data_IF_945407113048
#
_entry.id   IF_945407113048
#
_cell.length_a   1.000
_cell.length_b   1.000
_cell.length_c   1.000
_cell.angle_alpha   90.00
_cell.angle_beta   90.00
_cell.angle_gamma   90.00
#
_symmetry.space_group_name_H-M   'P 1'
#
loop_
_entity.id
_entity.type
_entity.pdbx_description
1 polymer ?
#
# COMPACT_ATOMS: atom_id res chain seq x y z
N UNK A 1 0.00 10.83 -0.77
CA UNK A 1 -1.55 10.43 -0.51
C UNK A 1 -2.02 10.25 0.65
N UNK A 2 -2.97 11.06 1.39
CA UNK A 2 -3.18 10.68 2.87
C UNK A 2 -4.38 9.15 3.11
N UNK A 3 -3.74 8.77 4.07
CA UNK A 3 -4.42 7.83 4.09
C UNK A 3 -5.32 7.94 5.86
N UNK A 4 -6.19 6.84 5.52
CA UNK A 4 -7.04 6.86 7.23
C UNK A 4 -8.47 7.31 7.02
N UNK A 5 -8.61 8.16 7.98
CA UNK A 5 -10.74 8.25 8.19
C UNK A 5 -10.54 9.44 9.27
N UNK A 6 -11.59 10.32 8.78
CA UNK A 6 -12.05 11.44 10.03
C UNK A 6 -13.04 11.78 10.20
N UNK A 7 -13.36 12.19 11.71
CA UNK A 7 -14.97 12.00 11.88
C UNK A 7 -15.97 13.31 11.32
N UNK A 8 -17.11 13.11 10.86
CA UNK A 8 -17.83 14.62 10.41
C UNK A 8 -18.87 14.18 11.44
N UNK A 9 -19.29 14.42 12.33
CA UNK A 9 -20.59 14.38 13.21
C UNK A 9 -20.86 12.64 13.58
N UNK A 10 -21.44 12.27 13.10
CA UNK A 10 -21.50 10.82 13.06
C UNK A 10 -20.85 9.85 11.91
N UNK A 11 -20.60 10.41 10.95
CA UNK A 11 -20.09 9.85 9.50
C UNK A 11 -18.31 9.92 9.79
N UNK A 12 -17.86 8.74 9.66
CA UNK A 12 -16.34 8.52 8.94
C UNK A 12 -16.42 8.63 7.41
N UNK A 13 -15.23 9.49 7.30
CA UNK A 13 -14.91 9.78 6.09
C UNK A 13 -13.45 9.88 6.05
N UNK A 14 -13.30 9.50 4.25
CA UNK A 14 -11.59 9.23 4.01
C UNK A 14 -11.08 9.86 3.60
N UNK A 15 -10.27 10.14 4.48
CA UNK A 15 -9.02 11.21 4.39
C UNK A 15 -8.36 11.27 3.13
N UNK A 16 -8.39 10.48 2.13
CA UNK A 16 -7.80 10.31 0.56
C UNK A 16 -8.91 11.47 -0.09
N UNK A 17 -10.08 10.80 -0.50
CA UNK A 17 -11.12 11.40 -1.05
C UNK A 17 -12.28 12.02 -0.71
N UNK A 18 -12.42 12.29 0.52
CA UNK A 18 -13.26 12.91 1.36
C UNK A 18 -14.95 11.99 1.33
N UNK A 19 -15.11 10.67 1.23
CA UNK A 19 -16.14 10.23 0.68
C UNK A 19 -16.50 9.69 2.14
N UNK A 20 -17.73 9.69 2.52
CA UNK A 20 -18.08 8.84 3.77
C UNK A 20 -18.10 7.56 3.32
N UNK A 21 -17.19 6.60 4.42
CA UNK A 21 -17.01 5.54 3.80
C UNK A 21 -18.02 4.38 5.38
N UNK A 22 -18.19 5.57 6.46
CA UNK A 22 -18.94 4.62 7.66
C UNK A 22 -19.77 5.49 8.39
N UNK A 23 -20.39 4.89 9.03
CA UNK A 23 -20.94 5.85 10.26
C UNK A 23 -20.59 5.09 11.79
N UNK A 24 -20.56 6.11 12.72
CA UNK A 24 -20.30 5.56 14.18
C UNK A 24 -19.69 4.03 14.13
N UNK A 25 -18.76 3.23 14.14
CA UNK A 25 -18.26 1.91 14.02
C UNK A 25 -17.67 1.45 12.53
N UNK A 26 -18.23 1.62 11.55
CA UNK A 26 -17.98 0.78 10.47
C UNK A 26 -16.15 0.60 10.26
N UNK A 27 -16.16 -0.39 10.28
CA UNK A 27 -14.17 -0.81 9.98
C UNK A 27 -13.98 -1.28 8.98
N UNK A 28 -14.35 -0.36 7.90
CA UNK A 28 -13.26 -0.70 6.60
C UNK A 28 -11.84 -0.59 6.64
N UNK A 29 -11.43 -1.78 6.33
CA UNK A 29 -9.98 -1.70 5.99
C UNK A 29 -9.68 -0.59 4.95
N UNK A 30 -10.44 -0.64 3.77
CA UNK A 30 -10.00 0.65 2.64
C UNK A 30 -11.28 1.36 2.04
N UNK A 31 -10.74 2.58 1.38
CA UNK A 31 -11.96 2.97 1.12
C UNK A 31 -12.72 2.54 0.25
N UNK A 32 -13.69 1.98 -0.28
CA UNK A 32 -14.43 1.59 -1.54
C UNK A 32 -14.26 2.20 -3.03
N UNK A 33 -14.16 3.45 -2.88
CA UNK A 33 -14.33 4.08 -3.53
C UNK A 33 -13.03 5.00 -4.47
N UNK A 34 -11.93 4.83 -3.73
CA UNK A 34 -10.89 4.99 -4.21
C UNK A 34 -9.11 4.34 -3.84
N UNK A 35 -9.74 3.57 -3.27
CA UNK A 35 -9.01 2.13 -3.05
C UNK A 35 -7.97 2.47 -1.65
N UNK A 36 -7.83 3.74 -0.91
CA UNK A 36 -7.14 4.38 -0.30
C UNK A 36 -7.10 3.66 1.09
N UNK A 37 -6.07 2.76 1.91
CA UNK A 37 -6.07 2.63 3.01
C UNK A 37 -6.93 3.28 4.36
N UNK A 38 -7.83 2.25 5.38
CA UNK A 38 -8.02 3.26 6.09
C UNK A 38 -8.02 3.41 7.35
N UNK A 39 -6.96 2.16 7.71
CA UNK A 39 -6.10 1.93 8.70
C UNK A 39 -4.87 1.81 8.60
N UNK A 40 -4.11 1.45 9.76
CA UNK A 40 -2.36 1.29 9.58
C UNK A 40 -2.38 -0.45 8.92
N UNK A 41 -3.18 -1.46 9.28
CA UNK A 41 -2.57 -2.55 9.27
C UNK A 41 -3.48 -2.75 7.82
N UNK A 42 -4.60 -1.71 7.10
CA UNK A 42 -4.19 -1.75 5.69
C UNK A 42 -3.14 -1.07 5.17
N UNK A 43 -2.75 -0.21 5.85
CA UNK A 43 -1.31 0.79 4.87
C UNK A 43 -0.15 -0.37 4.73
N UNK A 44 -0.37 -0.95 5.92
CA UNK A 44 1.18 -1.80 6.00
C UNK A 44 0.88 -3.19 5.27
N UNK A 45 -0.36 -3.43 4.98
CA UNK A 45 -0.88 -4.53 3.81
C UNK A 45 -0.71 -4.15 2.30
N UNK A 46 -1.00 -2.89 1.91
CA UNK A 46 -0.91 -2.35 0.68
C UNK A 46 0.85 -2.05 0.29
N UNK A 47 1.36 -1.79 1.35
CA UNK A 47 2.32 -1.19 1.04
C UNK A 47 4.05 -2.67 1.03
N UNK A 48 3.28 -3.84 1.54
CA UNK A 48 3.62 -5.25 1.34
C UNK A 48 3.79 -5.60 0.33
N UNK A 49 2.67 -5.61 -0.63
CA UNK A 49 1.63 -5.88 -1.80
C UNK A 49 2.98 -5.06 -2.62
N UNK A 50 3.04 -3.64 -2.73
CA UNK A 50 3.74 -2.89 -3.48
C UNK A 50 4.86 -3.26 -3.39
N UNK A 51 5.76 -3.75 -2.43
CA UNK A 51 7.10 -3.94 -2.28
C UNK A 51 7.12 -5.62 -3.23
N UNK A 52 6.20 -6.76 -2.57
CA UNK A 52 6.21 -7.78 -3.52
C UNK A 52 6.25 -7.61 -4.82
N UNK A 53 5.46 -6.83 -5.73
CA UNK A 53 5.41 -6.25 -6.76
C UNK A 53 6.67 -5.77 -7.69
N UNK A 54 7.16 -4.88 -6.64
CA UNK A 54 8.20 -4.81 -7.05
C UNK A 54 9.64 -5.67 -7.34
N UNK A 55 9.29 -6.43 -6.02
CA UNK A 55 10.90 -7.57 -5.74
C UNK A 55 10.42 -8.24 -7.20
N UNK A 56 8.82 -8.27 -7.25
CA UNK A 56 9.08 -9.31 -8.79
C UNK A 56 9.54 -8.60 -10.32
N UNK A 57 9.14 -7.31 -10.34
CA UNK A 57 9.65 -6.12 -11.58
C UNK A 57 11.55 -6.57 -11.04
N UNK A 58 11.78 -6.06 -10.39
CA UNK A 58 13.26 -6.47 -9.93
C UNK A 58 13.69 -8.35 -10.27
N UNK A 59 13.46 -9.32 -10.11
CA UNK A 59 13.56 -10.14 -10.36
C UNK A 59 13.32 -10.45 -12.05
N UNK A 60 12.56 -10.04 -12.84
CA UNK A 60 12.32 -10.58 -13.91
C UNK A 60 13.32 -9.63 -14.97
N UNK A 61 13.83 -8.05 -14.34
CA UNK A 61 15.14 -7.41 -14.95
C UNK A 61 15.92 -8.15 -14.80
N UNK A 62 16.40 -8.90 -13.55
CA UNK A 62 17.54 -9.70 -13.66
C UNK A 62 17.74 -10.87 -14.56
N UNK A 63 16.50 -11.43 -14.58
CA UNK A 63 16.66 -12.53 -15.82
C UNK A 63 16.91 -12.37 -16.84
N UNK A 64 16.51 -10.98 -17.56
CA UNK A 64 16.95 -10.43 -18.96
C UNK A 64 18.31 -9.63 -18.56
N UNK A 65 18.86 -9.23 -17.55
CA UNK A 65 20.10 -8.35 -17.32
C UNK A 65 21.35 -9.03 -16.73
N UNK A 66 21.86 -10.04 -17.21
CA UNK A 66 22.95 -10.37 -16.14
C UNK A 66 24.20 -8.98 -15.89
N UNK A 67 24.46 -8.19 -16.03
CA UNK A 67 25.03 -7.28 -16.03
C UNK A 67 24.64 -6.28 -14.61
N UNK A 68 23.40 -6.10 -14.48
CA UNK A 68 22.75 -5.36 -13.66
C UNK A 68 22.55 -6.25 -12.39
N UNK A 69 22.85 -7.47 -12.02
CA UNK A 69 22.86 -9.21 -11.44
C UNK A 69 22.96 -8.10 -10.02
N UNK A 70 24.80 -7.85 -9.76
CA UNK A 70 25.18 -7.88 -8.42
C UNK A 70 24.69 -6.97 -7.59
N UNK A 71 24.59 -5.60 -8.58
CA UNK A 71 23.51 -4.35 -7.42
C UNK A 71 22.61 -4.58 -7.20
N UNK A 72 21.56 -5.30 -8.51
CA UNK A 72 19.83 -5.57 -8.18
C UNK A 72 19.92 -6.75 -7.08
N UNK A 73 20.64 -7.48 -7.14
CA UNK A 73 20.66 -8.57 -5.99
C UNK A 73 20.64 -8.13 -4.65
N UNK A 74 21.75 -6.79 -4.56
CA UNK A 74 21.85 -6.20 -2.72
C UNK A 74 20.74 -5.72 -2.70
N UNK A 75 20.01 -5.01 -3.53
CA UNK A 75 18.77 -4.30 -3.54
C UNK A 75 17.53 -5.05 -3.03
N UNK A 76 17.88 -6.03 -4.21
CA UNK A 76 16.11 -6.91 -3.48
C UNK A 76 16.41 -7.41 -1.64
N UNK A 77 17.64 -8.29 -1.70
CA UNK A 77 18.05 -8.56 -0.01
C UNK A 77 17.79 -6.95 0.56
N UNK A 78 18.15 -5.55 0.81
CA UNK A 78 17.66 -4.81 1.22
C UNK A 78 16.28 -4.50 1.43
N UNK A 79 15.18 -4.79 0.69
CA UNK A 79 13.92 -5.27 0.60
C UNK A 79 12.61 -6.05 1.27
N UNK A 80 13.96 -7.04 1.59
CA UNK A 80 13.72 -8.32 2.38
C UNK A 80 13.51 -8.56 3.59
N UNK A 81 14.65 -7.65 4.11
CA UNK A 81 15.18 -6.92 5.78
C UNK A 81 14.12 -6.36 6.27
#
# INVERSE_FOLDING_TARGET
MSFGTKMHGENVVCLNCNVVVGKNQTKFSFCPRCGAPLTLEAGELEEKKFTQEKLKLLYAILDENETLKPALEKYIKELEE
#
